data_IF_236294824449
#
_entry.id   IF_236294824449
#
_cell.length_a   1.000
_cell.length_b   1.000
_cell.length_c   1.000
_cell.angle_alpha   90.00
_cell.angle_beta   90.00
_cell.angle_gamma   90.00
#
_symmetry.space_group_name_H-M   'P 1'
#
loop_
_entity.id
_entity.type
_entity.pdbx_description
1 polymer ?
#
# COMPACT_ATOMS: atom_id res chain seq x y z
N UNK A 1 14.15 -1.35 15.06
CA UNK A 1 13.07 -1.70 16.20
C UNK A 1 12.09 -2.55 15.14
N UNK A 2 12.18 -3.96 15.51
CA UNK A 2 11.20 -4.96 14.35
C UNK A 2 9.70 -4.81 14.74
N UNK A 3 8.87 -4.33 14.05
CA UNK A 3 7.86 -4.28 14.69
C UNK A 3 6.91 -5.44 13.04
N UNK A 4 6.88 -6.35 13.79
CA UNK A 4 5.57 -7.48 12.70
C UNK A 4 3.91 -7.01 13.59
N UNK A 5 3.52 -6.49 12.58
CA UNK A 5 1.93 -6.14 12.80
C UNK A 5 1.28 -7.44 12.07
N UNK A 6 0.69 -7.95 13.72
CA UNK A 6 0.11 -9.79 13.40
C UNK A 6 -1.33 -9.03 12.80
N UNK A 7 -1.20 -8.98 11.27
CA UNK A 7 -2.70 -9.11 10.78
C UNK A 7 -1.94 -10.08 9.20
N UNK A 8 -2.87 -11.35 9.21
CA UNK A 8 -2.39 -12.13 8.29
C UNK A 8 -1.80 -11.33 6.66
N UNK A 9 -2.58 -10.42 6.05
CA UNK A 9 -2.57 -9.75 5.41
C UNK A 9 -1.86 -8.89 4.55
N UNK A 10 -1.00 -8.19 5.43
CA UNK A 10 -0.25 -7.06 5.33
C UNK A 10 0.98 -6.98 5.90
N UNK A 11 1.99 -7.32 5.15
CA UNK A 11 3.87 -7.63 6.19
C UNK A 11 4.57 -6.53 5.80
N UNK A 12 3.94 -5.66 6.94
CA UNK A 12 4.67 -4.27 7.28
C UNK A 12 6.45 -4.57 7.81
N UNK A 13 7.27 -4.03 7.59
CA UNK A 13 8.80 -4.53 7.54
C UNK A 13 9.18 -2.84 7.25
N UNK A 14 9.63 -2.50 8.82
CA UNK A 14 10.21 -1.61 9.47
C UNK A 14 11.99 -1.72 8.98
N UNK A 15 12.39 -0.58 8.31
CA UNK A 15 14.01 -0.85 8.72
C UNK A 15 14.56 0.35 9.24
N UNK A 16 16.19 0.34 9.86
CA UNK A 16 16.36 1.41 10.55
C UNK A 16 16.50 2.51 9.42
N UNK A 17 16.05 3.99 10.23
CA UNK A 17 16.41 5.09 9.74
C UNK A 17 15.33 5.31 9.37
N UNK A 18 13.81 5.32 9.41
CA UNK A 18 12.98 6.08 8.82
C UNK A 18 12.11 5.10 7.69
N UNK A 19 12.72 4.28 7.09
CA UNK A 19 12.40 3.44 5.92
C UNK A 19 11.33 2.47 6.41
N UNK A 20 10.25 2.77 5.49
CA UNK A 20 9.05 1.76 6.22
C UNK A 20 8.84 0.70 4.62
N UNK A 21 8.61 -0.15 4.39
CA UNK A 21 8.18 -1.03 3.25
C UNK A 21 6.96 -1.85 3.59
N UNK A 22 5.64 -1.54 3.23
CA UNK A 22 4.78 -2.10 3.07
C UNK A 22 4.36 -3.44 1.93
N UNK A 23 4.15 -4.53 2.05
CA UNK A 23 3.68 -5.85 1.19
C UNK A 23 2.24 -6.25 1.60
N UNK A 24 1.33 -5.60 0.71
CA UNK A 24 0.07 -6.23 0.95
C UNK A 24 0.08 -8.15 0.70
N UNK A 25 -0.74 -8.92 1.30
CA UNK A 25 -0.82 -10.33 0.68
C UNK A 25 -1.63 -10.26 -0.24
N UNK A 26 -2.26 -9.29 -0.75
CA UNK A 26 -3.45 -9.68 -2.31
C UNK A 26 -2.71 -9.26 -3.27
N UNK A 27 -1.94 -8.29 -3.05
CA UNK A 27 -1.22 -8.13 -4.60
C UNK A 27 0.86 -8.05 -4.46
N UNK A 28 1.35 -8.72 -5.09
CA UNK A 28 2.57 -8.60 -5.03
C UNK A 28 3.24 -7.67 -4.91
N UNK A 29 2.37 -6.07 -5.56
CA UNK A 29 2.66 -5.41 -5.37
C UNK A 29 3.42 -4.71 -4.35
N UNK A 30 4.48 -3.76 -3.75
CA UNK A 30 5.61 -3.56 -2.64
C UNK A 30 5.57 -2.38 -3.19
N UNK A 31 5.03 -1.43 -1.57
CA UNK A 31 5.05 0.00 -1.68
C UNK A 31 6.03 0.20 -0.24
N UNK A 32 6.92 0.88 -1.11
CA UNK A 32 8.26 1.83 -0.38
C UNK A 32 8.02 2.90 0.48
N UNK A 33 8.29 3.53 1.79
CA UNK A 33 7.92 5.16 2.17
C UNK A 33 9.19 4.80 2.60
N UNK A 34 9.87 6.08 1.47
CA UNK A 34 11.28 6.63 2.58
C UNK A 34 12.05 5.64 1.36
N UNK A 35 13.26 6.28 0.41
CA UNK A 35 14.71 5.38 0.31
C UNK A 35 15.57 6.56 0.36
N UNK A 36 16.35 5.44 1.65
CA UNK A 36 17.22 6.11 2.36
C UNK A 36 18.80 5.47 2.07
N UNK A 37 19.97 5.88 2.37
CA UNK A 37 20.76 5.23 1.58
C UNK A 37 20.85 3.38 2.19
N UNK A 38 21.45 2.65 1.56
CA UNK A 38 21.31 1.19 1.37
C UNK A 38 20.35 0.59 1.70
N UNK A 39 19.06 1.40 1.06
CA UNK A 39 17.58 0.91 1.12
C UNK A 39 17.55 -0.53 0.16
N UNK A 40 18.36 -0.44 -0.89
CA UNK A 40 18.70 -1.49 -1.65
C UNK A 40 19.12 -3.00 -1.54
N UNK A 41 20.36 -2.88 -0.22
CA UNK A 41 21.12 -3.51 -0.33
C UNK A 41 19.68 -4.69 1.29
N UNK A 42 19.37 -3.65 1.95
CA UNK A 42 18.13 -3.91 3.06
C UNK A 42 17.46 -4.97 2.37
N UNK A 43 17.15 -4.52 1.67
CA UNK A 43 15.58 -5.33 0.71
C UNK A 43 16.40 -6.49 0.06
N UNK A 44 17.55 -6.65 -0.45
CA UNK A 44 17.92 -7.84 -1.27
C UNK A 44 18.59 -9.16 0.28
N UNK A 45 18.95 -8.39 0.89
CA UNK A 45 19.38 -9.22 2.22
C UNK A 45 18.19 -9.91 3.15
N UNK A 46 17.18 -9.10 3.37
CA UNK A 46 15.87 -9.72 3.48
C UNK A 46 14.71 -10.21 2.53
N UNK A 47 15.84 -11.30 2.12
CA UNK A 47 14.73 -11.98 0.38
C UNK A 47 13.76 -11.06 -0.02
N UNK A 48 13.52 -10.20 -0.09
CA UNK A 48 12.51 -9.59 -0.95
C UNK A 48 12.94 -9.12 -2.35
N UNK A 49 12.32 -9.91 -3.53
CA UNK A 49 13.06 -9.17 -4.95
C UNK A 49 12.68 -7.58 -5.09
N UNK A 50 14.03 -6.62 -5.17
CA UNK A 50 13.85 -5.32 -5.24
C UNK A 50 12.92 -5.01 -6.47
N UNK A 51 12.55 -5.78 -7.86
CA UNK A 51 12.14 -5.94 -8.65
C UNK A 51 10.50 -5.73 -8.72
N UNK A 52 9.79 -5.88 -7.37
CA UNK A 52 8.46 -5.71 -6.98
C UNK A 52 8.00 -4.89 -6.10
N UNK A 53 8.99 -3.86 -5.87
CA UNK A 53 8.29 -2.41 -5.53
C UNK A 53 8.17 -2.00 -7.08
N UNK A 54 6.67 -1.28 -6.84
CA UNK A 54 6.02 -0.94 -8.00
C UNK A 54 5.29 0.78 -7.37
N UNK A 55 5.74 1.15 -5.80
CA UNK A 55 5.46 2.58 -5.58
C UNK A 55 6.17 2.85 -4.65
N UNK A 56 7.14 3.72 -4.92
CA UNK A 56 7.81 4.93 -3.95
C UNK A 56 7.18 5.67 -3.58
N UNK A 57 7.25 6.64 -2.30
CA UNK A 57 6.80 7.42 -1.06
C UNK A 57 7.45 8.13 -0.36
N UNK A 58 7.81 9.04 -1.20
CA UNK A 58 8.30 10.04 -0.05
C UNK A 58 7.78 11.23 0.47
N UNK A 59 7.99 11.09 2.22
CA UNK A 59 7.67 11.85 3.13
C UNK A 59 7.96 13.32 2.76
N UNK A 60 9.25 13.95 2.99
CA UNK A 60 9.91 14.60 2.37
C UNK A 60 10.99 15.06 1.68
N UNK A 61 11.75 15.72 0.74
CA UNK A 61 12.83 15.85 0.46
C UNK A 61 14.19 16.25 1.03
N UNK A 62 14.08 15.36 2.34
CA UNK A 62 15.18 15.91 3.02
C UNK A 62 15.90 14.35 2.75
N UNK A 63 17.81 14.63 2.55
CA UNK A 63 18.56 13.43 2.54
C UNK A 63 18.38 12.42 3.23
N UNK A 64 18.25 12.21 4.61
CA UNK A 64 17.52 11.30 5.13
C UNK A 64 16.99 9.94 4.40
N UNK A 65 15.85 10.58 4.09
CA UNK A 65 14.54 10.04 3.30
C UNK A 65 14.97 9.89 1.50
N UNK A 66 15.93 10.40 1.08
CA UNK A 66 16.21 10.49 -0.53
C UNK A 66 17.34 9.74 -0.83
N UNK A 67 18.21 10.26 0.17
CA UNK A 67 19.82 9.47 -0.42
C UNK A 67 20.07 7.96 -1.33
N UNK A 68 19.45 7.48 -0.94
CA UNK A 68 19.59 5.69 -1.84
C UNK A 68 18.55 5.92 -3.26
N UNK A 69 17.30 7.26 -3.49
CA UNK A 69 16.90 6.52 -4.08
C UNK A 69 17.77 6.48 -5.53
N UNK A 70 18.56 7.34 -6.14
CA UNK A 70 19.15 7.24 -7.72
C UNK A 70 20.23 5.92 -7.65
N UNK A 71 20.59 5.27 -6.14
CA UNK A 71 21.34 4.15 -6.47
C UNK A 71 20.17 3.19 -6.74
N UNK A 72 18.93 2.77 -5.94
CA UNK A 72 18.07 2.28 -6.69
C UNK A 72 17.23 2.32 -7.88
N UNK A 73 16.77 3.19 -8.14
CA UNK A 73 16.19 3.21 -9.38
C UNK A 73 17.35 2.56 -10.79
N UNK A 74 18.93 2.87 -10.32
CA UNK A 74 20.27 2.47 -11.50
C UNK A 74 19.81 0.72 -10.92
N UNK A 75 19.84 0.35 -9.90
CA UNK A 75 19.95 -0.85 -9.49
C UNK A 75 18.66 -1.74 -10.06
N UNK A 76 17.53 -0.93 -10.58
CA UNK A 76 16.61 -1.29 -10.82
C UNK A 76 16.46 -2.07 -12.38
N UNK A 77 17.50 -0.33 -13.20
CA UNK A 77 17.65 -0.60 -14.57
C UNK A 77 18.91 -1.98 -15.18
N UNK A 78 19.44 -2.18 -14.16
CA UNK A 78 20.91 -3.23 -14.29
C UNK A 78 20.23 -4.56 -13.98
N UNK A 79 18.97 -4.52 -13.56
CA UNK A 79 18.16 -6.00 -13.19
C UNK A 79 17.34 -6.60 -14.21
N UNK A 80 17.68 -5.23 -15.47
CA UNK A 80 16.34 -5.29 -16.46
C UNK A 80 14.92 -5.55 -16.50
N UNK A 81 14.50 -4.17 -15.10
CA UNK A 81 13.14 -4.70 -14.63
C UNK A 81 12.15 -3.61 -16.20
N UNK A 82 11.27 -4.06 -16.62
CA UNK A 82 10.41 -3.21 -17.31
C UNK A 82 9.14 -2.87 -17.07
N UNK A 83 8.75 -3.37 -15.42
CA UNK A 83 7.93 -2.80 -15.18
C UNK A 83 7.56 -1.43 -14.96
N UNK A 84 6.90 -0.26 -15.00
CA UNK A 84 6.84 1.05 -14.75
C UNK A 84 6.76 0.98 -12.68
N UNK A 85 7.72 2.43 -12.89
CA UNK A 85 7.87 2.50 -11.15
C UNK A 85 7.30 3.81 -11.07
N UNK A 86 6.41 3.86 -9.95
CA UNK A 86 5.53 5.09 -9.78
C UNK A 86 6.55 5.43 -8.15
N UNK A 87 6.52 7.08 -8.42
CA UNK A 87 7.36 7.70 -7.05
C UNK A 87 6.17 8.94 -6.87
N UNK A 88 5.90 8.84 -5.51
CA UNK A 88 5.27 10.03 -4.72
C UNK A 88 6.09 10.44 -4.14
N UNK A 89 5.69 12.49 -4.30
CA UNK A 89 6.70 13.10 -3.62
C UNK A 89 6.87 14.67 -3.74
N UNK A 90 7.18 15.24 -2.77
CA UNK A 90 7.03 16.99 -3.46
C UNK A 90 7.51 17.30 -4.93
N UNK A 91 6.68 18.28 -4.95
CA UNK A 91 7.11 19.20 -6.61
C UNK A 91 8.18 19.02 -7.11
N UNK A 92 9.42 18.97 -6.03
CA UNK A 92 10.79 19.06 -6.10
C UNK A 92 11.46 18.03 -6.62
N UNK A 93 10.39 16.55 -6.51
CA UNK A 93 10.95 15.36 -6.82
C UNK A 93 11.67 15.13 -7.95
N UNK A 94 10.56 16.21 -9.12
CA UNK A 94 10.66 15.93 -10.47
C UNK A 94 12.04 16.57 -10.73
N UNK A 95 12.61 18.01 -10.64
CA UNK A 95 13.70 18.67 -10.24
C UNK A 95 14.72 17.75 -10.25
N UNK A 96 14.98 16.75 -9.08
CA UNK A 96 16.06 16.18 -8.54
C UNK A 96 16.06 15.02 -9.23
N UNK A 97 15.08 14.50 -9.85
CA UNK A 97 15.60 13.18 -10.93
C UNK A 97 15.69 13.39 -12.38
N UNK A 98 15.20 14.51 -12.92
CA UNK A 98 15.69 15.14 -13.95
C UNK A 98 17.25 15.32 -13.31
N UNK A 99 17.51 16.61 -12.89
CA UNK A 99 19.22 16.50 -12.94
C UNK A 99 20.29 15.50 -12.51
N UNK A 100 19.53 14.56 -11.89
CA UNK A 100 20.03 13.52 -11.20
C UNK A 100 20.43 12.48 -12.73
N UNK A 101 19.34 12.28 -13.58
CA UNK A 101 19.63 11.88 -14.92
C UNK A 101 20.29 12.21 -15.36
N UNK A 102 20.82 14.01 -15.73
CA UNK A 102 21.46 14.57 -16.61
C UNK A 102 23.04 14.19 -16.14
N UNK A 103 23.23 14.28 -15.08
CA UNK A 103 24.49 14.49 -14.84
C UNK A 103 25.56 13.46 -14.59
N UNK A 104 24.73 12.11 -14.18
CA UNK A 104 24.85 10.49 -14.32
C UNK A 104 25.20 9.81 -15.58
N UNK A 105 24.55 10.68 -16.51
CA UNK A 105 24.46 9.92 -17.78
C UNK A 105 23.61 9.04 -17.89
N UNK A 106 22.24 8.91 -17.11
CA UNK A 106 22.19 7.04 -16.58
C UNK A 106 20.91 7.33 -17.58
N UNK A 107 20.22 6.33 -18.29
CA UNK A 107 18.85 6.42 -18.84
C UNK A 107 18.28 4.87 -18.54
N UNK A 108 17.07 5.08 -18.08
CA UNK A 108 16.41 4.01 -17.22
C UNK A 108 16.02 3.27 -18.48
N UNK A 109 15.94 2.30 -18.71
CA UNK A 109 14.84 0.82 -19.69
C UNK A 109 13.50 0.63 -19.53
N UNK A 110 12.90 1.20 -18.65
CA UNK A 110 11.25 1.37 -17.76
C UNK A 110 11.28 2.53 -17.70
N UNK A 111 9.59 2.86 -17.51
CA UNK A 111 9.14 3.93 -17.31
C UNK A 111 8.82 4.39 -15.91
N UNK A 112 9.48 5.33 -15.49
CA UNK A 112 8.80 6.19 -14.13
C UNK A 112 8.47 7.05 -14.01
N UNK A 113 6.82 7.33 -13.46
CA UNK A 113 6.10 8.09 -13.42
C UNK A 113 6.03 8.79 -12.44
N UNK A 114 6.25 10.36 -12.07
CA UNK A 114 6.17 11.18 -10.77
C UNK A 114 5.62 11.29 -10.51
N UNK A 115 4.64 11.20 -9.41
CA UNK A 115 3.07 12.27 -9.14
C UNK A 115 3.89 12.88 -7.59
N UNK A 116 2.91 14.30 -7.98
CA UNK A 116 3.04 15.12 -6.70
C UNK A 116 1.79 15.09 -5.70
N UNK A 117 2.76 15.23 -4.51
CA UNK A 117 1.54 14.94 -3.46
C UNK A 117 0.86 15.55 -3.14
N UNK A 118 -0.67 15.35 -2.98
CA UNK A 118 -1.16 16.92 -2.31
C UNK A 118 -2.02 15.96 -1.12
N UNK A 119 -2.47 17.12 -0.57
CA UNK A 119 -3.12 16.63 0.85
C UNK A 119 -4.77 15.93 0.39
N UNK A 120 -4.75 14.86 1.23
CA UNK A 120 -5.89 13.94 0.58
C UNK A 120 -5.81 12.69 0.26
N UNK A 121 -6.49 12.38 -0.80
CA UNK A 121 -6.39 10.87 -1.27
C UNK A 121 -5.37 10.72 -2.58
N UNK A 122 -4.46 10.06 -2.37
CA UNK A 122 -3.14 10.04 -3.34
C UNK A 122 -3.35 8.58 -4.32
N UNK A 123 -3.81 7.61 -3.69
CA UNK A 123 -3.59 6.30 -4.16
C UNK A 123 -5.16 6.07 -3.92
N UNK A 124 -5.85 5.39 -5.47
CA UNK A 124 -7.03 4.88 -4.78
C UNK A 124 -7.40 3.37 -5.58
N UNK A 125 -6.20 2.28 -4.76
CA UNK A 125 -6.20 1.05 -5.60
C UNK A 125 -7.71 0.39 -5.02
N UNK A 126 -7.88 -0.82 -5.80
CA UNK A 126 -8.79 -2.07 -5.44
C UNK A 126 -8.70 -2.27 -3.75
N UNK A 127 -7.90 -2.50 -3.56
CA UNK A 127 -7.59 -3.03 -2.59
C UNK A 127 -7.01 -2.37 -1.15
N UNK A 128 -6.51 -0.80 -1.75
CA UNK A 128 -6.14 -0.27 -0.72
C UNK A 128 -6.07 0.98 -1.41
N UNK A 129 -6.28 2.07 -0.30
CA UNK A 129 -6.14 3.74 -0.36
C UNK A 129 -5.12 4.04 0.42
N UNK A 130 -4.41 5.30 0.05
CA UNK A 130 -3.24 6.07 0.62
C UNK A 130 -3.96 7.59 0.61
N UNK A 131 -4.07 8.10 1.81
CA UNK A 131 -4.24 9.11 2.00
C UNK A 131 -3.12 10.09 2.65
N UNK A 132 -2.79 11.31 2.43
CA UNK A 132 -1.82 11.92 3.03
C UNK A 132 -2.39 13.29 3.69
N UNK A 133 -1.98 13.68 4.64
CA UNK A 133 -2.15 15.09 5.60
C UNK A 133 -0.61 15.66 5.45
N UNK A 134 -0.54 17.01 5.22
CA UNK A 134 0.55 18.02 5.31
C UNK A 134 0.82 17.99 6.49
N UNK A 135 1.53 18.35 7.81
CA UNK A 135 2.33 18.75 9.06
C UNK A 135 3.40 19.38 8.73
N UNK A 136 3.71 20.36 9.16
CA UNK A 136 4.96 20.74 8.69
C UNK A 136 5.97 20.75 7.86
N UNK A 137 5.36 20.90 6.58
CA UNK A 137 6.14 20.55 5.48
C UNK A 137 6.62 18.72 5.15
N UNK A 138 6.03 18.07 6.25
CA UNK A 138 6.00 17.05 5.92
C UNK A 138 4.80 16.25 5.48
N UNK A 139 5.02 15.25 4.88
CA UNK A 139 3.66 14.32 4.41
C UNK A 139 3.64 13.44 5.32
N UNK A 140 2.27 13.19 6.32
CA UNK A 140 2.11 12.11 6.69
C UNK A 140 0.96 10.96 6.07
N UNK A 141 1.41 9.44 6.31
CA UNK A 141 0.34 8.89 5.35
C UNK A 141 -0.47 8.09 6.12
N UNK A 142 -1.82 7.74 5.58
CA UNK A 142 -2.58 6.97 6.08
C UNK A 142 -3.24 6.09 4.95
N UNK A 143 -2.25 4.60 5.30
CA UNK A 143 -2.85 3.78 4.63
C UNK A 143 -3.76 2.97 5.04
N UNK A 144 -4.93 2.60 4.33
CA UNK A 144 -6.38 2.00 4.26
C UNK A 144 -6.35 0.59 3.41
N UNK A 145 -6.23 -0.79 4.41
CA UNK A 145 -6.78 -1.45 3.76
C UNK A 145 -8.32 -1.79 3.54
N UNK A 146 -8.96 -2.07 2.13
CA UNK A 146 -10.21 -2.10 2.35
C UNK A 146 -10.65 -4.15 3.09
N UNK A 147 -12.12 -3.90 3.22
CA UNK A 147 -12.52 -4.85 3.94
C UNK A 147 -12.14 -6.40 2.90
N UNK A 148 -12.06 -6.93 3.28
CA UNK A 148 -12.02 -8.26 2.21
C UNK A 148 -13.98 -9.01 2.73
N UNK A 149 -14.56 -9.28 1.70
CA UNK A 149 -15.40 -9.77 1.29
C UNK A 149 -15.10 -11.19 1.69
N UNK A 150 -16.17 -12.15 2.29
CA UNK A 150 -15.84 -13.66 3.48
C UNK A 150 -15.76 -14.41 1.74
N UNK A 151 -15.28 -15.73 2.31
CA UNK A 151 -15.57 -16.78 1.22
C UNK A 151 -16.96 -17.53 1.27
N UNK A 152 -17.14 -17.63 0.03
CA UNK A 152 -18.41 -17.83 -0.01
C UNK A 152 -18.56 -19.39 0.11
N UNK A 153 -19.65 -19.81 1.26
CA UNK A 153 -19.91 -21.20 0.97
C UNK A 153 -20.52 -21.58 0.13
N UNK A 154 -19.81 -22.42 -0.64
CA UNK A 154 -21.04 -22.80 -1.71
C UNK A 154 -21.63 -24.14 -1.35
N UNK A 155 -21.27 -25.40 -0.41
CA UNK A 155 -22.08 -26.06 0.54
C UNK A 155 -23.27 -25.52 0.73
N UNK A 156 -23.16 -24.94 1.83
CA UNK A 156 -24.49 -24.30 1.93
C UNK A 156 -25.60 -23.59 1.14
N UNK A 157 -24.81 -22.99 0.23
CA UNK A 157 -25.77 -22.71 -1.19
C UNK A 157 -26.34 -23.79 -2.02
N UNK A 158 -25.24 -25.10 -1.82
CA UNK A 158 -25.53 -26.04 -2.70
C UNK A 158 -27.14 -26.65 -1.72
N UNK A 159 -26.89 -26.78 -0.20
CA UNK A 159 -28.10 -27.43 0.41
C UNK A 159 -29.35 -26.73 0.20
N UNK A 160 -28.96 -25.52 0.31
CA UNK A 160 -30.90 -24.88 -0.18
C UNK A 160 -30.91 -24.67 -1.22
N UNK A 161 -30.79 -25.71 -2.48
CA UNK A 161 -31.04 -25.87 -3.82
C UNK A 161 -30.57 -24.62 -4.80
N UNK A 162 -29.81 -24.33 -4.14
CA UNK A 162 -28.95 -23.08 -5.29
C UNK A 162 -27.81 -24.15 -6.33
N UNK A 163 -28.10 -23.70 -7.49
CA UNK A 163 -27.68 -24.15 -8.59
C UNK A 163 -26.10 -23.20 -8.80
N UNK A 164 -25.05 -23.79 -8.82
CA UNK A 164 -23.77 -23.10 -9.14
C UNK A 164 -23.89 -21.79 -10.30
N UNK A 165 -24.69 -20.35 -10.47
CA UNK A 165 -24.48 -19.72 -11.62
C UNK A 165 -23.92 -18.06 -11.17
N UNK A 166 -24.11 -17.36 -12.18
CA UNK A 166 -24.03 -15.55 -11.65
C UNK A 166 -24.29 -15.75 -10.36
N UNK A 167 -25.32 -15.95 -10.08
CA UNK A 167 -26.26 -15.65 -8.58
C UNK A 167 -24.92 -15.77 -7.34
N UNK A 168 -24.22 -16.56 -7.49
CA UNK A 168 -23.26 -16.87 -6.29
C UNK A 168 -21.95 -15.27 -6.07
N UNK A 169 -21.96 -15.06 -7.11
CA UNK A 169 -20.89 -13.46 -7.34
C UNK A 169 -21.98 -12.18 -6.71
N UNK A 170 -23.48 -12.23 -6.47
CA UNK A 170 -24.23 -11.64 -6.30
C UNK A 170 -24.33 -11.90 -4.95
N UNK A 171 -24.75 -13.13 -4.58
CA UNK A 171 -24.93 -13.35 -3.18
C UNK A 171 -23.52 -13.09 -2.64
N UNK A 172 -22.32 -13.13 -3.08
CA UNK A 172 -20.91 -13.18 -2.52
C UNK A 172 -21.01 -11.78 -2.06
N UNK A 173 -21.55 -10.85 -2.83
CA UNK A 173 -21.67 -9.32 -2.12
C UNK A 173 -22.48 -8.76 -1.88
N UNK A 174 -23.70 -9.81 -0.88
CA UNK A 174 -24.59 -9.25 0.12
C UNK A 174 -25.84 -8.96 -0.46
N UNK A 175 -26.28 -9.07 -1.77
CA UNK A 175 -27.31 -8.85 -2.24
C UNK A 175 -28.40 -10.27 -1.87
N UNK A 176 -29.53 -9.41 -2.01
CA UNK A 176 -30.85 -9.98 -0.73
C UNK A 176 -31.49 -10.42 -2.46
N UNK A 177 -32.04 -11.56 -2.57
CA UNK A 177 -33.06 -12.23 -3.66
C UNK A 177 -34.17 -12.65 -3.08
N UNK A 178 -35.14 -12.38 -4.23
CA UNK A 178 -36.69 -13.04 -4.03
C UNK A 178 -36.63 -14.10 -5.01
N UNK A 179 -37.25 -15.16 -4.36
CA UNK A 179 -37.64 -16.73 -4.97
C UNK A 179 -38.78 -16.21 -5.64
N UNK A 180 -39.17 -17.17 -6.92
CA UNK A 180 -40.94 -17.40 -7.50
C UNK A 180 -41.45 -17.85 -6.26
N UNK A 181 -41.15 -18.31 -5.38
CA UNK A 181 -41.99 -19.26 -4.16
C UNK A 181 -42.03 -17.59 -3.18
N UNK A 182 -41.62 -16.70 -3.36
CA UNK A 182 -41.58 -15.46 -2.17
C UNK A 182 -40.54 -14.98 -1.23
N UNK A 183 -39.79 -16.75 -1.18
CA UNK A 183 -38.75 -16.35 -0.02
C UNK A 183 -37.68 -15.75 -0.54
N UNK A 184 -37.01 -15.06 0.82
CA UNK A 184 -35.39 -14.23 1.10
C UNK A 184 -34.19 -14.89 0.76
N UNK A 185 -33.66 -14.56 0.15
CA UNK A 185 -31.97 -14.74 0.32
C UNK A 185 -31.62 -13.93 0.22
N UNK A 186 -30.42 -13.68 1.57
CA UNK A 186 -30.03 -13.00 2.05
C UNK A 186 -28.48 -13.54 1.89
N UNK A 187 -27.96 -12.83 0.77
CA UNK A 187 -26.14 -13.22 0.38
C UNK A 187 -25.40 -13.21 1.99
N UNK A 188 -25.71 -12.25 2.87
CA UNK A 188 -24.60 -12.72 3.93
C UNK A 188 -24.49 -13.96 4.71
N UNK A 189 -25.53 -14.73 4.34
CA UNK A 189 -25.79 -16.13 5.34
C UNK A 189 -25.37 -16.74 5.16
N UNK A 190 -24.53 -16.64 3.62
CA UNK A 190 -23.95 -17.44 2.82
C UNK A 190 -22.49 -17.47 2.63
N UNK A 191 -21.91 -16.15 3.35
CA UNK A 191 -20.44 -16.03 3.57
C UNK A 191 -20.13 -16.21 5.02
N UNK A 192 -19.11 -16.27 4.94
CA UNK A 192 -18.00 -16.11 5.94
C UNK A 192 -18.04 -14.87 6.15
N UNK A 193 -17.64 -14.51 7.75
CA UNK A 193 -17.45 -13.17 8.43
C UNK A 193 -16.17 -12.48 7.84
N UNK A 194 -16.78 -11.15 7.35
CA UNK A 194 -15.81 -10.53 6.71
C UNK A 194 -14.31 -9.73 7.60
N UNK A 195 -13.11 -10.34 6.85
CA UNK A 195 -12.11 -9.54 7.46
C UNK A 195 -11.70 -7.97 7.37
N UNK A 196 -12.31 -7.27 8.51
CA UNK A 196 -12.08 -5.86 9.21
C UNK A 196 -10.59 -5.94 8.24
N UNK A 197 -10.74 -4.71 7.50
CA UNK A 197 -9.39 -3.87 6.55
C UNK A 197 -8.59 -3.62 7.46
N UNK A 198 -7.43 -3.25 7.13
CA UNK A 198 -6.31 -2.65 8.29
C UNK A 198 -6.19 -1.22 7.95
N UNK A 199 -5.82 -0.17 9.25
CA UNK A 199 -5.44 1.42 8.82
C UNK A 199 -3.73 1.10 9.38
N UNK A 200 -3.25 1.80 8.74
CA UNK A 200 -1.85 1.81 8.98
C UNK A 200 -1.22 3.16 9.02
N UNK A 201 -1.33 4.10 9.92
CA UNK A 201 -0.51 5.23 9.72
C UNK A 201 0.79 5.14 9.83
N UNK A 202 1.61 5.92 9.01
CA UNK A 202 2.83 6.46 9.04
C UNK A 202 3.20 7.94 8.92
N UNK A 203 3.79 8.13 10.24
CA UNK A 203 4.23 9.42 10.60
C UNK A 203 5.64 9.99 11.05
N UNK A 204 6.36 10.94 10.39
CA UNK A 204 7.85 10.86 11.36
C UNK A 204 8.06 11.64 12.09
N UNK A 205 7.37 12.11 12.48
CA UNK A 205 7.26 13.38 13.73
C UNK A 205 7.71 12.35 15.00
N UNK A 206 8.64 13.08 15.50
CA UNK A 206 9.44 12.66 16.36
C UNK A 206 8.70 12.91 18.04
N UNK A 207 7.80 14.23 17.47
CA UNK A 207 6.73 15.09 18.53
C UNK A 207 5.66 14.68 18.94
N UNK A 208 4.89 14.43 19.66
CA UNK A 208 3.62 13.55 20.05
C UNK A 208 2.68 15.32 20.46
N UNK A 209 2.77 15.94 19.03
CA UNK A 209 1.43 16.63 19.19
C UNK A 209 0.19 16.29 18.96
N UNK A 210 -0.50 16.59 19.06
CA UNK A 210 -2.12 16.74 19.82
C UNK A 210 -2.84 16.77 18.25
N UNK A 211 -2.49 17.41 17.34
CA UNK A 211 -3.14 17.29 15.95
C UNK A 211 -2.72 15.95 15.35
N UNK A 212 -1.44 15.37 15.96
CA UNK A 212 -1.26 14.12 14.95
C UNK A 212 -1.92 12.73 15.56
N UNK A 213 -1.84 12.75 17.01
CA UNK A 213 -2.61 11.93 17.94
C UNK A 213 -3.94 11.86 17.19
N UNK A 214 -5.03 13.11 17.69
CA UNK A 214 -6.58 13.32 17.33
C UNK A 214 -6.34 12.31 16.08
N UNK A 215 -5.51 12.87 14.82
CA UNK A 215 -5.93 11.95 13.75
C UNK A 215 -6.04 10.78 13.67
N UNK A 216 -4.98 9.98 14.87
CA UNK A 216 -4.52 8.78 14.60
C UNK A 216 -5.01 8.23 16.16
N UNK A 217 -5.95 8.51 16.64
CA UNK A 217 -6.38 8.11 18.16
C UNK A 217 -7.88 6.79 17.58
N UNK A 218 -8.14 7.16 16.43
CA UNK A 218 -9.27 5.83 15.94
C UNK A 218 -8.74 4.36 15.58
N UNK A 219 -7.57 4.39 15.43
CA UNK A 219 -6.43 3.73 14.64
C UNK A 219 -6.00 2.67 15.31
N UNK A 220 -6.31 0.96 15.00
CA UNK A 220 -5.83 -0.10 15.55
C UNK A 220 -3.67 -0.18 15.72
N UNK A 221 -3.27 0.19 14.95
CA UNK A 221 -1.52 0.15 14.96
C UNK A 221 -0.73 1.87 14.74
N UNK A 222 0.23 2.19 15.72
CA UNK A 222 0.52 3.45 15.27
C UNK A 222 2.09 3.36 15.15
N UNK A 223 2.58 3.58 13.91
CA UNK A 223 3.89 3.66 13.59
C UNK A 223 5.15 4.83 14.17
N UNK A 224 5.69 4.97 14.62
CA UNK A 224 6.51 5.80 15.34
C UNK A 224 8.02 5.48 14.29
#
# INVERSE_FOLDING_TARGET
>A
MKSYCFNSNIKIITYRDNNLMIQFSISKNVLLFNCCESCQYLIVSNKYKINNISKIILVNMHVKNLSGLVGFLSSLNLIGRIKSLHIYGPSDLVYYLELNKKYSHTNFNYNIYVHVLTSGLIINDFNYKIYSIISNRQYNFLVVEQEKVGTFLVSKAQSNGLVPNSLYGKLKKGLIFMLPDGYLLDGNCFTLITSQGCQIPYVLDEYCRRNGVEVFMKLKTIFF
#
